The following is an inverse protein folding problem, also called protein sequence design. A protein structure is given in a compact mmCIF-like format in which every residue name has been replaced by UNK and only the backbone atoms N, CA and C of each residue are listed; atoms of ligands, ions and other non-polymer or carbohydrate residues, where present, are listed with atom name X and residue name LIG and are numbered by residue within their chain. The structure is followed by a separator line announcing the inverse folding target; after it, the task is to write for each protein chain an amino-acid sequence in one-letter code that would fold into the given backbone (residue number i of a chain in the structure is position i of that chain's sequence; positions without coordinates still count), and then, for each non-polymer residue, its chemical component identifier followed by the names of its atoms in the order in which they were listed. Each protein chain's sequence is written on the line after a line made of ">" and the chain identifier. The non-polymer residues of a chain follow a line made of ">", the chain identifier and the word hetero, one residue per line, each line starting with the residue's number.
data_IF_172697001842
#
_entry.id   IF_172697001842
#
_cell.length_a   1.000
_cell.length_b   1.000
_cell.length_c   1.000
_cell.angle_alpha   90.00
_cell.angle_beta   90.00
_cell.angle_gamma   90.00
#
_symmetry.space_group_name_H-M   'P 1'
#
loop_
_entity.id
_entity.type
_entity.pdbx_description
1 polymer ?
#
# COMPACT_ATOMS: atom_id res chain seq x y z
N UNK A 1 -21.32 -13.39 6.38
CA UNK A 1 -20.84 -13.32 5.26
C UNK A 1 -20.19 -12.63 4.61
N UNK A 2 -19.01 -11.96 4.41
CA UNK A 2 -18.89 -10.62 4.05
C UNK A 2 -19.04 -10.78 2.44
N UNK A 3 -19.59 -9.99 1.79
CA UNK A 3 -19.71 -10.27 0.11
C UNK A 3 -18.44 -9.52 -0.39
N UNK A 4 -17.21 -10.18 -0.41
CA UNK A 4 -15.99 -9.85 -1.19
C UNK A 4 -16.89 -9.88 -2.71
N UNK A 5 -16.66 -8.25 -3.15
CA UNK A 5 -16.62 -8.46 -4.82
C UNK A 5 -15.05 -8.33 -4.76
N UNK A 6 -14.51 -9.45 -5.10
CA UNK A 6 -13.54 -9.95 -5.63
C UNK A 6 -12.72 -9.07 -7.11
N UNK A 7 -13.01 -7.95 -6.99
CA UNK A 7 -12.69 -7.65 -8.59
C UNK A 7 -10.88 -7.17 -7.87
N UNK A 8 -9.65 -8.23 -8.20
CA UNK A 8 -8.43 -7.97 -7.94
C UNK A 8 -8.15 -6.71 -9.04
N UNK A 9 -7.79 -5.90 -8.79
CA UNK A 9 -7.56 -5.28 -10.51
C UNK A 9 -5.88 -4.70 -10.02
N UNK A 10 -5.13 -4.99 -11.43
CA UNK A 10 -3.77 -5.02 -11.39
C UNK A 10 -3.46 -3.43 -12.29
N UNK A 11 -2.52 -2.95 -11.43
CA UNK A 11 -1.89 -1.80 -12.46
C UNK A 11 -0.51 -1.84 -12.54
N UNK A 12 -0.09 -1.09 -13.60
CA UNK A 12 1.68 -0.99 -13.78
C UNK A 12 1.69 0.84 -13.82
N UNK A 13 2.99 0.94 -13.34
CA UNK A 13 3.05 2.73 -13.17
C UNK A 13 4.09 2.81 -14.01
N UNK A 14 3.95 2.85 -15.20
CA UNK A 14 4.63 3.53 -16.26
C UNK A 14 5.98 2.62 -16.09
N UNK A 15 6.73 3.56 -17.42
CA UNK A 15 8.25 3.19 -17.94
C UNK A 15 9.35 3.30 -16.76
N UNK A 16 8.98 4.20 -16.26
CA UNK A 16 10.20 4.37 -14.89
C UNK A 16 9.81 3.67 -13.70
N UNK A 17 8.78 3.05 -13.43
CA UNK A 17 8.68 1.51 -12.74
C UNK A 17 8.08 0.25 -13.73
N UNK A 18 8.74 0.03 -14.97
CA UNK A 18 8.41 -1.08 -15.07
C UNK A 18 8.32 -2.40 -14.24
N UNK A 19 9.47 -2.60 -13.61
CA UNK A 19 9.54 -3.65 -12.59
C UNK A 19 8.38 -3.48 -11.88
N UNK A 20 7.60 -2.49 -11.52
CA UNK A 20 6.80 -2.17 -10.06
C UNK A 20 5.35 -2.40 -10.45
N UNK A 21 4.24 -3.41 -9.85
CA UNK A 21 3.06 -2.97 -10.56
C UNK A 21 2.70 -3.30 -8.93
N UNK A 22 0.96 -2.64 -8.88
CA UNK A 22 0.03 -2.80 -7.90
C UNK A 22 -0.76 -3.03 -7.56
N UNK A 23 -1.42 -4.24 -7.03
CA UNK A 23 -2.91 -4.95 -7.22
C UNK A 23 -3.27 -4.70 -6.15
N UNK A 24 -4.64 -3.78 -6.52
CA UNK A 24 -5.79 -3.20 -5.44
C UNK A 24 -6.72 -4.10 -5.20
N UNK A 25 -7.67 -4.57 -3.97
CA UNK A 25 -8.91 -4.59 -3.95
C UNK A 25 -9.24 -3.99 -2.94
N UNK A 26 -10.88 -3.71 -3.24
CA UNK A 26 -12.25 -3.26 -2.13
C UNK A 26 -12.71 -4.50 -1.49
N UNK A 27 -12.38 -4.15 -0.15
CA UNK A 27 -13.19 -5.50 0.82
C UNK A 27 -13.94 -4.25 1.52
N UNK A 28 -15.35 -4.80 1.64
CA UNK A 28 -16.11 -4.20 2.41
C UNK A 28 -17.00 -5.08 2.89
N UNK A 29 -17.50 -4.31 4.11
CA UNK A 29 -18.36 -4.83 5.73
C UNK A 29 -17.20 -5.48 6.37
N UNK A 30 -15.83 -4.99 6.49
CA UNK A 30 -15.42 -5.91 7.83
C UNK A 30 -15.92 -5.49 9.16
N UNK A 31 -15.25 -6.68 9.77
CA UNK A 31 -15.56 -6.75 11.19
C UNK A 31 -14.29 -6.57 12.19
N UNK A 32 -13.45 -6.87 11.13
CA UNK A 32 -11.96 -7.34 11.96
C UNK A 32 -10.97 -5.94 11.63
N UNK A 33 -11.46 -4.86 11.70
CA UNK A 33 -10.84 -3.47 11.37
C UNK A 33 -9.46 -3.49 12.74
N UNK A 34 -10.23 -3.31 14.15
CA UNK A 34 -9.17 -3.44 15.47
C UNK A 34 -7.83 -4.42 15.07
N UNK A 35 -8.31 -5.64 14.18
CA UNK A 35 -7.29 -6.83 14.86
C UNK A 35 -6.11 -6.30 13.64
N UNK A 36 -6.92 -5.65 12.14
CA UNK A 36 -6.03 -5.62 11.49
C UNK A 36 -5.71 -4.24 11.54
N UNK A 37 -5.30 -3.28 12.44
CA UNK A 37 -4.95 -2.36 12.84
C UNK A 37 -3.87 -2.63 13.57
N UNK A 38 -4.12 -3.56 14.82
CA UNK A 38 -2.75 -4.19 15.55
C UNK A 38 -1.91 -5.47 15.11
N UNK A 39 -2.50 -5.52 13.77
CA UNK A 39 -1.48 -6.53 12.78
C UNK A 39 -0.22 -5.41 11.93
N UNK A 40 -1.12 -4.16 11.50
CA UNK A 40 -0.50 -3.45 11.06
C UNK A 40 0.74 -2.53 11.78
N UNK A 41 0.34 -2.39 12.85
CA UNK A 41 1.33 -1.76 14.04
C UNK A 41 2.63 -2.64 14.50
N UNK A 42 2.37 -4.38 13.99
CA UNK A 42 3.50 -4.77 14.01
C UNK A 42 4.11 -5.15 13.41
N UNK A 43 5.24 -4.25 13.16
CA UNK A 43 6.03 -5.14 11.24
C UNK A 43 6.14 -6.43 10.93
N UNK A 44 6.64 -7.51 12.42
CA UNK A 44 7.36 -8.39 12.31
C UNK A 44 5.68 -9.04 12.72
N UNK A 45 4.67 -8.66 12.53
CA UNK A 45 3.60 -9.94 12.98
C UNK A 45 3.66 -11.19 11.75
N UNK A 46 3.12 -12.15 12.08
CA UNK A 46 3.26 -13.54 11.17
C UNK A 46 2.67 -13.50 9.92
N UNK A 47 1.44 -13.07 9.84
CA UNK A 47 0.44 -12.63 9.41
C UNK A 47 0.83 -11.54 8.07
N UNK A 48 1.81 -10.74 8.23
CA UNK A 48 2.67 -10.21 7.03
C UNK A 48 3.41 -10.23 6.81
N UNK A 49 3.89 -11.31 7.46
CA UNK A 49 5.51 -11.53 7.05
C UNK A 49 5.12 -12.88 5.82
N UNK A 50 4.23 -13.81 6.08
CA UNK A 50 3.23 -14.73 5.52
C UNK A 50 2.94 -14.11 4.29
N UNK A 51 2.68 -12.79 3.96
CA UNK A 51 1.65 -12.14 2.91
C UNK A 51 3.14 -11.56 2.05
N UNK A 52 3.98 -11.37 2.41
CA UNK A 52 5.32 -10.73 1.98
C UNK A 52 6.55 -11.64 1.63
N UNK A 53 5.98 -13.12 2.33
CA UNK A 53 7.47 -13.67 1.99
C UNK A 53 7.38 -14.56 0.58
N UNK A 54 6.55 -14.87 0.10
CA UNK A 54 6.23 -15.52 -1.35
C UNK A 54 6.97 -14.84 -2.69
N UNK A 55 6.62 -13.16 -2.45
CA UNK A 55 7.48 -13.12 -3.41
C UNK A 55 8.53 -11.58 -2.68
N UNK A 56 9.59 -11.13 -3.81
CA UNK A 56 11.05 -10.29 -3.27
C UNK A 56 10.23 -9.18 -2.91
N UNK A 57 10.11 -8.68 -1.52
CA UNK A 57 9.69 -7.95 -1.10
C UNK A 57 8.87 -6.64 -1.95
N UNK A 58 7.18 -7.65 -1.36
CA UNK A 58 6.10 -6.79 -1.70
C UNK A 58 5.82 -5.65 -0.23
N UNK A 59 4.85 -4.83 -0.23
CA UNK A 59 4.59 -3.81 0.45
C UNK A 59 3.12 -4.26 0.73
N UNK A 60 2.29 -4.15 1.92
CA UNK A 60 0.74 -4.14 2.35
C UNK A 60 0.27 -2.82 2.49
N UNK A 61 -0.29 -2.38 1.89
CA UNK A 61 -1.09 -1.00 2.70
C UNK A 61 -2.56 -1.01 2.36
N UNK A 62 -3.22 -0.57 3.53
CA UNK A 62 -4.78 -0.79 4.17
C UNK A 62 -4.62 0.67 4.34
N UNK A 63 -5.87 0.60 3.32
CA UNK A 63 -6.78 2.16 3.74
C UNK A 63 -7.84 2.67 3.68
N UNK A 64 -8.26 3.67 4.15
CA UNK A 64 -10.00 3.69 4.50
C UNK A 64 -10.64 4.09 3.11
N UNK A 65 -11.43 2.75 2.02
CA UNK A 65 -11.97 3.23 0.86
C UNK A 65 -12.85 4.08 0.97
N UNK A 66 -13.66 4.84 2.14
CA UNK A 66 -14.34 6.04 2.32
C UNK A 66 -13.32 7.43 1.92
N UNK A 67 -12.44 7.59 1.81
CA UNK A 67 -11.64 8.39 2.00
C UNK A 67 -10.81 8.48 0.29
N UNK A 68 -10.84 7.23 -0.40
CA UNK A 68 -10.89 7.08 -2.01
C UNK A 68 -11.81 7.42 -3.12
N UNK A 69 -11.60 8.90 -3.65
CA UNK A 69 -12.42 9.45 -4.26
C UNK A 69 -12.56 8.53 -5.88
N UNK A 70 -10.77 8.04 -6.33
CA UNK A 70 -10.27 7.80 -6.89
C UNK A 70 -8.61 7.16 -7.19
N UNK A 71 -9.04 6.33 -8.22
CA UNK A 71 -7.98 5.08 -8.47
C UNK A 71 -6.70 6.11 -8.37
N UNK A 72 -6.50 6.47 -9.56
CA UNK A 72 -5.47 7.71 -10.30
C UNK A 72 -4.62 8.25 -9.09
N UNK A 73 -5.57 9.03 -8.38
CA UNK A 73 -4.71 9.50 -6.97
C UNK A 73 -4.09 8.58 -6.12
N UNK A 74 -4.59 6.97 -6.10
CA UNK A 74 -3.45 6.05 -5.06
C UNK A 74 -2.42 5.67 -5.78
N UNK A 75 -2.48 5.74 -7.35
CA UNK A 75 -1.65 5.40 -8.51
C UNK A 75 -0.19 6.21 -8.20
N UNK A 76 -0.92 7.46 -8.41
CA UNK A 76 0.16 8.91 -8.13
C UNK A 76 0.85 9.03 -7.18
N UNK A 77 -0.02 8.76 -5.57
CA UNK A 77 1.12 8.65 -4.51
C UNK A 77 1.74 7.32 -4.53
N UNK A 78 1.66 6.69 -4.92
CA UNK A 78 1.96 5.30 -4.81
C UNK A 78 3.09 5.13 -6.02
N UNK A 79 3.27 6.13 -6.91
CA UNK A 79 4.72 6.20 -8.34
C UNK A 79 5.10 7.25 -7.23
N UNK A 80 5.11 7.95 -6.35
CA UNK A 80 5.58 9.44 -5.97
C UNK A 80 6.82 9.15 -5.21
N UNK A 81 5.97 8.18 -3.92
CA UNK A 81 6.62 6.91 -3.29
C UNK A 81 7.90 6.14 -3.72
N UNK A 82 7.61 5.16 -4.71
CA UNK A 82 8.41 4.45 -5.69
C UNK A 82 9.90 5.23 -5.79
N UNK A 83 9.48 6.12 -6.36
CA UNK A 83 10.42 7.28 -7.28
C UNK A 83 11.05 7.88 -6.26
N UNK A 84 10.62 8.31 -5.04
CA UNK A 84 11.32 8.77 -4.35
C UNK A 84 12.77 7.08 -3.49
N UNK A 85 12.08 6.39 -3.22
CA UNK A 85 12.58 5.33 -3.07
C UNK A 85 13.73 4.80 -3.90
N UNK A 86 13.74 4.44 -4.94
CA UNK A 86 14.24 4.40 -6.15
C UNK A 86 15.15 5.59 -6.20
N UNK A 87 15.13 6.77 -6.24
CA UNK A 87 16.29 7.53 -6.18
C UNK A 87 16.71 8.48 -4.73
N UNK A 88 16.62 7.38 -4.06
CA UNK A 88 17.00 7.46 -2.08
C UNK A 88 16.75 8.84 -1.78
N UNK A 89 15.70 9.16 -2.28
CA UNK A 89 15.19 10.80 -1.58
C UNK A 89 14.75 10.83 -0.40
N UNK A 90 14.54 12.29 0.48
CA UNK A 90 13.77 12.15 1.69
C UNK A 90 12.47 11.56 1.82
N UNK A 91 12.16 10.95 2.91
CA UNK A 91 10.85 10.63 2.76
C UNK A 91 10.39 11.50 4.14
N UNK A 92 9.02 12.04 4.62
CA UNK A 92 8.32 12.11 5.36
C UNK A 92 8.01 11.82 6.55
N UNK A 93 7.98 10.20 6.34
CA UNK A 93 7.57 9.41 7.50
C UNK A 93 8.43 8.04 7.27
N UNK A 94 8.64 7.09 8.65
CA UNK A 94 9.59 6.03 8.74
C UNK A 94 9.35 5.11 7.83
N UNK A 95 8.23 4.88 7.29
CA UNK A 95 7.74 3.72 6.55
C UNK A 95 7.15 4.00 5.42
N UNK A 96 7.65 2.58 4.59
CA UNK A 96 6.73 3.34 3.15
C UNK A 96 5.68 3.53 2.72
N UNK A 97 4.70 2.40 3.52
CA UNK A 97 3.12 2.18 3.64
C UNK A 97 2.96 3.47 3.97
N UNK A 98 2.81 4.06 5.39
CA UNK A 98 2.94 5.44 5.80
C UNK A 98 3.42 6.73 4.84
N UNK A 99 3.90 6.61 4.05
CA UNK A 99 4.55 7.87 3.30
C UNK A 99 3.28 7.48 1.51
N UNK A 100 3.15 6.59 1.48
CA UNK A 100 1.85 6.83 0.39
C UNK A 100 0.79 7.04 1.11
N UNK A 101 0.31 6.76 2.41
CA UNK A 101 -0.98 7.17 3.00
C UNK A 101 -0.53 8.82 3.10
N UNK A 102 0.21 9.59 3.48
CA UNK A 102 0.88 10.66 3.98
C UNK A 102 0.82 11.45 2.51
N UNK A 103 1.23 11.03 1.20
CA UNK A 103 1.01 11.63 0.24
C UNK A 103 -0.53 11.98 -0.66
N UNK A 104 -1.31 10.79 0.31
CA UNK A 104 -2.81 11.36 -0.38
C UNK A 104 -3.53 12.46 0.20
N UNK A 105 -2.62 12.87 1.99
CA UNK A 105 -3.55 13.77 2.08
C UNK A 105 -2.91 15.28 1.87
N UNK A 106 -3.62 16.55 1.55
CA UNK A 106 -3.22 17.89 1.60
C UNK A 106 -2.69 18.23 2.95
N UNK A 107 -2.77 17.53 3.78
CA UNK A 107 -2.32 18.02 5.39
C UNK A 107 -0.91 17.66 5.40
N UNK A 108 0.00 18.25 6.05
CA UNK A 108 1.72 18.39 6.21
C UNK A 108 1.50 17.29 7.90
N UNK A 109 -0.05 17.24 8.88
CA UNK A 109 0.23 16.23 10.04
C UNK A 109 -0.22 15.05 9.67
N UNK A 110 1.39 13.92 9.84
CA UNK A 110 1.30 12.79 9.69
C UNK A 110 0.40 12.20 10.58
N UNK A 111 -0.02 12.02 11.64
CA UNK A 111 -0.86 11.84 12.44
C UNK A 111 -2.81 11.97 12.01
N UNK A 112 -2.80 13.36 11.72
CA UNK A 112 -4.06 13.64 11.44
C UNK A 112 -4.55 12.54 9.93
N UNK A 113 -3.56 12.60 8.59
CA UNK A 113 -3.52 12.25 7.76
C UNK A 113 -3.72 10.66 8.39
N UNK A 114 -2.94 9.27 8.77
CA UNK A 114 -3.21 8.09 8.97
C UNK A 114 -4.51 8.00 9.67
N UNK A 115 -4.66 9.19 10.69
CA UNK A 115 -6.41 8.85 11.14
C UNK A 115 -7.46 8.97 9.85
N UNK A 116 -6.78 10.02 8.89
CA UNK A 116 -8.21 9.89 7.89
C UNK A 116 -8.32 9.01 6.55
N UNK A 117 -6.67 8.84 5.91
CA UNK A 117 -6.73 7.99 4.89
C UNK A 117 -6.29 6.27 5.61
N UNK A 118 -5.60 6.12 6.59
CA UNK A 118 -5.64 4.90 7.21
C UNK A 118 -6.80 4.49 7.56
N UNK A 119 -6.63 3.01 7.99
CA UNK A 119 -7.52 2.33 8.94
C UNK A 119 -7.82 2.68 10.28
N UNK A 120 -8.41 2.68 11.12
CA UNK A 120 -9.12 2.78 11.77
C UNK A 120 -10.14 1.76 12.59
N UNK A 121 -10.11 1.34 14.22
CA UNK A 121 -10.47 0.08 14.97
C UNK A 121 -12.16 0.34 14.02
N UNK A 122 -12.40 1.43 13.58
CA UNK A 122 -13.77 1.61 13.55
C UNK A 122 -14.25 1.21 11.75
N UNK A 123 -13.43 1.17 10.88
CA UNK A 123 -13.15 1.32 9.72
C UNK A 123 -14.19 0.03 9.17
N UNK A 124 -14.71 0.12 8.05
CA UNK A 124 -15.80 -1.03 7.58
C UNK A 124 -15.37 -1.29 6.03
N UNK A 125 -14.65 -0.35 5.56
CA UNK A 125 -14.24 -0.67 3.72
C UNK A 125 -13.13 -0.20 3.86
N UNK A 126 -12.26 -1.10 3.32
CA UNK A 126 -10.70 -1.08 2.95
C UNK A 126 -10.03 -1.32 1.46
N UNK A 127 -9.46 -0.62 0.87
CA UNK A 127 -8.97 -0.60 -0.03
C UNK A 127 -7.23 -1.25 0.32
N UNK A 128 -6.95 -2.32 -0.06
CA UNK A 128 -5.96 -3.10 -0.02
C UNK A 128 -5.17 -2.75 -0.97
N UNK A 129 -3.90 -2.54 -1.25
CA UNK A 129 -2.88 -2.28 -2.03
C UNK A 129 -1.35 -3.29 -1.86
N UNK A 130 -1.66 -4.34 -2.94
CA UNK A 130 -0.25 -5.50 -2.73
C UNK A 130 0.79 -4.78 -3.90
N UNK A 131 1.47 -3.87 -3.41
CA UNK A 131 3.00 -3.39 -3.96
C UNK A 131 3.94 -4.52 -4.49
N UNK A 132 4.07 -5.19 -5.66
CA UNK A 132 4.67 -6.12 -5.74
C UNK A 132 6.27 -5.41 -7.02
N UNK A 133 7.50 -5.80 -6.73
CA UNK A 133 8.35 -5.66 -7.58
C UNK A 133 8.83 -6.85 -8.07
N UNK A 134 8.96 -6.48 -9.51
CA UNK A 134 9.44 -7.92 -10.17
C UNK A 134 10.93 -8.14 -10.21
N UNK A 135 11.63 -8.82 -10.11
CA UNK A 135 13.09 -8.59 -9.90
C UNK A 135 13.77 -9.12 -11.05
N UNK A 136 13.43 -9.48 -12.01
CA UNK A 136 13.56 -10.44 -13.27
C UNK A 136 14.50 -9.88 -14.55
N UNK A 137 14.99 -8.61 -14.09
CA UNK A 137 15.83 -7.68 -14.87
C UNK A 137 17.43 -7.45 -13.81
N UNK A 138 17.82 -8.18 -13.15
CA UNK A 138 19.34 -7.85 -12.28
C UNK A 138 20.16 -9.24 -12.62
N UNK A 139 20.36 -9.78 -13.34
CA UNK A 139 20.90 -10.87 -13.32
C UNK A 139 21.53 -11.06 -14.61
N UNK A 140 21.15 -10.14 -15.67
CA UNK A 140 22.36 -10.47 -17.20
C UNK A 140 23.36 -8.86 -17.39
N UNK A 141 23.22 -8.38 -16.54
CA UNK A 141 24.38 -7.00 -16.69
C UNK A 141 25.65 -7.24 -16.10
N UNK A 142 25.99 -8.60 -15.57
CA UNK A 142 27.42 -9.11 -15.45
C UNK A 142 27.21 -10.60 -16.14
N UNK A 143 27.71 -10.17 -17.42
CA UNK A 143 28.73 -11.04 -18.14
C UNK A 143 29.32 -10.62 -19.31
#
# INVERSE_FOLDING_TARGET
>A
MASIQEKLQRFTLGESLKDEFVSICLVRDIHNSKELLEILMKKNHPKLLELTQDQSRQFVILMNARMIYNLEHILISLSICLLKKKFQSKTKTKAFETEVIYNMSPSTNISATLKTFGITDTTKDVACLFVNIDKNDLVSAHK
#
